data_IF_936066291156
#
_entry.id   IF_936066291156
#
_cell.length_a   1.000
_cell.length_b   1.000
_cell.length_c   1.000
_cell.angle_alpha   90.00
_cell.angle_beta   90.00
_cell.angle_gamma   90.00
#
_symmetry.space_group_name_H-M   'P 1'
#
loop_
_entity.id
_entity.type
_entity.pdbx_description
1 polymer ?
#
# COMPACT_ATOMS: atom_id res chain seq x y z
N UNK A 1 -40.14 -35.76 -30.11
CA UNK A 1 -38.80 -35.67 -30.27
C UNK A 1 -38.56 -34.38 -30.45
N UNK A 2 -39.29 -33.21 -31.49
CA UNK A 2 -39.61 -31.82 -31.55
C UNK A 2 -39.21 -31.24 -30.14
N UNK A 3 -40.23 -31.33 -29.85
CA UNK A 3 -40.72 -31.09 -28.63
C UNK A 3 -39.01 -31.11 -27.90
N UNK A 4 -38.56 -31.92 -27.32
CA UNK A 4 -37.11 -32.52 -26.44
C UNK A 4 -36.46 -31.71 -27.27
N UNK A 5 -36.13 -31.21 -28.09
CA UNK A 5 -35.04 -30.59 -29.35
C UNK A 5 -35.77 -28.52 -28.79
N UNK A 6 -36.92 -28.73 -28.95
CA UNK A 6 -37.02 -27.24 -28.28
C UNK A 6 -37.15 -26.76 -27.09
N UNK A 7 -37.06 -27.81 -25.96
CA UNK A 7 -36.84 -27.65 -24.87
C UNK A 7 -35.52 -27.38 -24.91
N UNK A 8 -34.23 -27.93 -25.44
CA UNK A 8 -32.85 -28.05 -24.87
C UNK A 8 -32.50 -26.85 -25.92
N UNK A 9 -32.99 -26.54 -27.00
CA UNK A 9 -32.93 -24.84 -26.83
C UNK A 9 -32.93 -23.29 -26.15
N UNK A 10 -34.40 -23.78 -25.65
CA UNK A 10 -34.74 -22.87 -24.99
C UNK A 10 -34.23 -22.80 -23.43
N UNK A 11 -33.42 -23.79 -23.16
CA UNK A 11 -32.61 -24.14 -22.08
C UNK A 11 -31.38 -23.54 -22.62
N UNK A 12 -31.06 -23.36 -23.72
CA UNK A 12 -29.28 -23.50 -23.91
C UNK A 12 -29.21 -21.35 -24.05
N UNK A 13 -30.75 -20.70 -24.61
CA UNK A 13 -30.95 -19.70 -24.91
C UNK A 13 -31.27 -19.07 -23.57
N UNK A 14 -31.44 -19.77 -22.71
CA UNK A 14 -31.28 -19.07 -21.35
C UNK A 14 -30.35 -18.86 -20.03
N UNK A 15 -29.69 -20.54 -21.05
CA UNK A 15 -28.17 -20.26 -20.09
C UNK A 15 -27.25 -19.12 -21.15
N UNK A 16 -27.48 -19.02 -21.95
CA UNK A 16 -26.88 -18.09 -22.87
C UNK A 16 -26.85 -16.82 -22.86
N UNK A 17 -28.21 -16.45 -21.74
CA UNK A 17 -28.28 -14.95 -21.44
C UNK A 17 -27.80 -14.72 -20.32
N UNK A 18 -28.00 -15.79 -19.34
CA UNK A 18 -27.44 -16.07 -18.33
C UNK A 18 -26.27 -15.43 -18.44
N UNK A 19 -25.26 -16.26 -19.14
CA UNK A 19 -23.79 -15.88 -19.19
C UNK A 19 -23.32 -14.77 -20.16
N UNK A 20 -24.19 -14.10 -20.73
CA UNK A 20 -23.94 -13.18 -21.29
C UNK A 20 -24.34 -11.41 -19.92
N UNK A 21 -25.11 -11.63 -19.25
CA UNK A 21 -25.13 -11.13 -18.13
C UNK A 21 -23.66 -11.27 -16.99
N UNK A 22 -23.49 -12.44 -16.55
CA UNK A 22 -22.32 -12.53 -15.61
C UNK A 22 -20.69 -12.13 -16.24
N UNK A 23 -21.04 -12.17 -17.60
CA UNK A 23 -19.61 -11.41 -18.34
C UNK A 23 -19.94 -10.02 -18.17
N UNK A 24 -21.03 -9.82 -18.69
CA UNK A 24 -21.10 -8.50 -18.21
C UNK A 24 -20.59 -7.83 -16.83
N UNK A 25 -21.20 -8.29 -16.06
CA UNK A 25 -21.26 -7.99 -14.79
C UNK A 25 -19.36 -8.17 -14.28
N UNK A 26 -18.59 -9.80 -14.66
CA UNK A 26 -17.35 -9.81 -14.70
C UNK A 26 -16.18 -8.67 -15.42
N UNK A 27 -17.01 -7.83 -16.50
CA UNK A 27 -16.02 -6.92 -16.96
C UNK A 27 -16.13 -5.77 -15.95
N UNK A 28 -17.40 -5.53 -15.55
CA UNK A 28 -17.45 -3.93 -14.62
C UNK A 28 -16.62 -4.61 -13.53
N UNK A 29 -16.42 -5.99 -12.94
CA UNK A 29 -15.65 -5.80 -11.83
C UNK A 29 -14.11 -5.62 -11.64
N UNK A 30 -13.88 -6.30 -13.20
CA UNK A 30 -12.69 -6.31 -13.78
C UNK A 30 -12.00 -4.55 -13.58
N UNK A 31 -12.96 -4.15 -14.67
CA UNK A 31 -12.36 -2.81 -14.76
C UNK A 31 -12.64 -1.68 -13.13
N UNK A 32 -13.22 -2.63 -12.41
CA UNK A 32 -13.52 -1.81 -10.92
C UNK A 32 -12.11 -2.45 -10.58
N UNK A 33 -11.45 -3.39 -9.82
CA UNK A 33 -10.46 -3.71 -9.95
C UNK A 33 -9.14 -3.25 -10.13
N UNK A 34 -8.92 -2.91 -11.53
CA UNK A 34 -8.12 -2.21 -12.26
C UNK A 34 -7.91 -1.07 -11.96
N UNK A 35 -8.94 -0.05 -11.50
CA UNK A 35 -8.64 0.99 -10.75
C UNK A 35 -8.23 1.26 -9.69
N UNK A 36 -9.12 0.14 -8.76
CA UNK A 36 -8.25 0.03 -7.10
C UNK A 36 -6.73 0.10 -6.94
N UNK A 37 -6.36 -1.28 -8.31
CA UNK A 37 -5.30 -1.43 -7.63
C UNK A 37 -4.24 -0.66 -8.22
N UNK A 38 -4.36 0.29 -9.23
CA UNK A 38 -3.89 1.51 -9.71
C UNK A 38 -3.78 2.69 -8.56
N UNK A 39 -4.71 2.05 -7.56
CA UNK A 39 -4.80 3.55 -6.52
C UNK A 39 -3.93 2.56 -5.55
N UNK A 40 -3.93 1.81 -5.23
CA UNK A 40 -2.98 0.87 -4.27
C UNK A 40 -1.71 1.19 -4.86
N UNK A 41 -1.08 0.97 -5.62
CA UNK A 41 0.26 0.97 -6.48
C UNK A 41 0.85 2.52 -6.33
N UNK A 42 -0.34 3.68 -6.67
CA UNK A 42 -0.04 5.15 -6.12
C UNK A 42 0.60 5.25 -4.65
N UNK A 43 -0.59 4.98 -3.72
CA UNK A 43 -0.21 4.76 -2.12
C UNK A 43 0.77 4.29 -2.04
N UNK A 44 1.11 2.96 -2.58
CA UNK A 44 2.44 2.21 -1.70
C UNK A 44 3.22 3.09 -2.52
N UNK A 45 3.42 3.67 -4.01
CA UNK A 45 4.48 4.81 -4.31
C UNK A 45 5.19 5.96 -3.38
N UNK A 46 3.87 6.26 -3.00
CA UNK A 46 3.65 7.39 -1.75
C UNK A 46 4.45 7.24 -0.85
N UNK A 47 4.13 6.08 -0.21
CA UNK A 47 4.42 5.59 1.23
C UNK A 47 5.83 5.19 1.26
N UNK A 48 6.71 4.50 0.09
CA UNK A 48 7.83 4.31 -0.03
C UNK A 48 8.48 5.62 -0.01
N UNK A 49 8.23 7.07 -0.17
CA UNK A 49 8.63 8.01 -0.94
C UNK A 49 9.11 8.42 0.20
N UNK A 50 8.18 8.64 1.46
CA UNK A 50 7.84 9.49 2.82
C UNK A 50 8.67 7.81 3.90
N UNK A 51 8.76 7.05 3.82
CA UNK A 51 9.66 5.87 4.25
C UNK A 51 11.39 6.48 4.03
N UNK A 52 10.94 6.74 2.99
CA UNK A 52 13.11 7.41 2.57
C UNK A 52 12.92 8.74 3.16
N UNK A 53 12.30 9.51 3.30
CA UNK A 53 12.27 10.47 4.15
C UNK A 53 12.70 10.71 5.66
N UNK A 54 11.81 9.85 6.43
CA UNK A 54 11.71 9.22 8.02
C UNK A 54 12.61 8.88 8.16
N UNK A 55 13.69 7.61 7.27
CA UNK A 55 14.84 7.05 7.16
C UNK A 55 15.77 8.09 7.49
N UNK A 56 16.23 8.79 6.32
CA UNK A 56 16.86 10.44 6.18
C UNK A 56 16.87 10.99 7.73
N UNK A 57 15.73 11.69 7.95
CA UNK A 57 15.09 12.19 9.10
C UNK A 57 15.88 11.55 10.46
N UNK A 58 15.78 10.49 10.18
CA UNK A 58 16.57 9.60 11.70
C UNK A 58 17.63 9.69 11.77
N UNK A 59 18.12 9.54 10.35
CA UNK A 59 19.43 9.40 10.03
C UNK A 59 20.60 11.03 10.90
N UNK A 60 19.61 11.76 10.36
CA UNK A 60 19.95 13.15 10.74
C UNK A 60 19.75 13.76 12.15
N UNK A 61 19.01 12.69 12.65
CA UNK A 61 18.93 13.14 13.93
C UNK A 61 19.97 12.44 15.01
N UNK A 62 20.02 10.96 14.80
CA UNK A 62 20.98 10.33 15.60
C UNK A 62 22.38 10.87 15.53
N UNK A 63 22.62 11.19 14.36
CA UNK A 63 24.36 12.25 13.97
C UNK A 63 24.13 13.63 14.80
N UNK A 64 22.82 14.43 15.01
CA UNK A 64 22.85 15.30 16.41
C UNK A 64 22.89 14.68 17.16
N UNK A 65 22.12 13.63 18.04
CA UNK A 65 22.03 13.44 18.98
C UNK A 65 23.38 13.52 19.78
N UNK A 66 24.23 12.45 18.55
CA UNK A 66 25.81 12.07 18.63
C UNK A 66 26.33 12.92 19.07
N UNK A 67 26.15 13.96 18.21
CA UNK A 67 27.51 15.20 18.39
C UNK A 67 26.95 16.18 19.38
N UNK A 68 25.33 16.06 20.02
CA UNK A 68 25.11 16.30 21.29
C UNK A 68 25.92 15.74 22.13
N UNK A 69 26.26 14.71 22.42
CA UNK A 69 26.29 13.72 23.49
C UNK A 69 28.21 14.20 23.31
N UNK A 70 29.06 14.23 22.52
CA UNK A 70 30.05 14.59 22.28
C UNK A 70 30.44 16.14 23.01
N UNK A 71 29.30 17.58 22.23
CA UNK A 71 29.69 18.63 22.61
C UNK A 71 29.52 18.52 24.68
N UNK A 72 28.66 17.73 24.73
CA UNK A 72 28.57 17.77 26.63
C UNK A 72 29.19 17.31 27.10
N UNK A 73 30.20 15.67 26.55
CA UNK A 73 31.37 15.51 27.25
C UNK A 73 32.65 16.43 27.22
N UNK A 74 32.76 17.14 26.20
CA UNK A 74 33.63 18.38 26.31
C UNK A 74 33.52 19.32 26.86
N UNK A 75 32.06 20.01 27.49
CA UNK A 75 31.82 20.84 28.01
C UNK A 75 31.80 20.66 29.46
N UNK A 76 31.42 19.28 29.54
CA UNK A 76 32.00 18.82 30.93
C UNK A 76 32.93 18.90 31.65
N UNK A 77 34.18 18.23 30.49
CA UNK A 77 35.62 18.21 30.96
C UNK A 77 36.28 19.82 31.10
N UNK A 78 35.93 20.51 30.18
CA UNK A 78 36.00 21.93 29.99
C UNK A 78 35.65 22.39 31.63
N UNK A 79 34.49 22.57 31.77
CA UNK A 79 33.72 23.20 33.12
C UNK A 79 34.22 22.58 34.04
N UNK A 80 34.76 21.58 34.33
CA UNK A 80 34.95 20.51 35.33
C UNK A 80 33.72 19.67 36.16
N UNK A 81 32.50 20.02 35.91
CA UNK A 81 31.46 19.75 35.44
C UNK A 81 30.60 18.57 35.67
N UNK A 82 30.34 18.03 36.64
CA UNK A 82 29.69 16.47 35.75
C UNK A 82 28.30 16.42 36.02
N UNK A 83 27.92 15.79 34.76
CA UNK A 83 26.34 16.21 34.67
C UNK A 83 25.57 15.17 35.27
N UNK A 84 24.44 15.37 35.94
CA UNK A 84 23.99 14.39 36.54
C UNK A 84 23.54 13.10 35.67
N UNK A 85 24.48 11.69 36.50
CA UNK A 85 23.61 10.55 35.94
C UNK A 85 22.53 9.90 36.76
N UNK A 86 21.61 9.73 36.17
CA UNK A 86 20.75 8.93 36.82
C UNK A 86 20.42 7.51 36.85
#
# INVERSE_FOLDING_TARGET
MEEKILSVLTQIQTDVSSLKDDVATLKEDVSYLKTEMTSVKEDVTYLKDEMEVVKENTEINRIAVNTLIEWTECASEVLGIRYPVS
#
